data_IF_934629136778
#
_entry.id   IF_934629136778
#
_cell.length_a   1.000
_cell.length_b   1.000
_cell.length_c   1.000
_cell.angle_alpha   90.00
_cell.angle_beta   90.00
_cell.angle_gamma   90.00
#
_symmetry.space_group_name_H-M   'P 1'
#
loop_
_entity.id
_entity.type
_entity.pdbx_description
1 polymer ?
#
# COMPACT_ATOMS: atom_id res chain seq x y z
N UNK A 1 -19.79 -5.38 5.46
CA UNK A 1 -18.50 -5.30 4.32
C UNK A 1 -17.86 -4.30 5.59
N UNK A 2 -16.85 -4.30 5.03
CA UNK A 2 -15.86 -4.16 6.08
C UNK A 2 -14.85 -2.94 4.88
N UNK A 3 -14.42 -2.04 5.61
CA UNK A 3 -13.20 -1.17 5.12
C UNK A 3 -11.37 -1.24 5.50
N UNK A 4 -10.94 -1.63 4.62
CA UNK A 4 -9.69 -2.17 4.72
C UNK A 4 -8.45 -1.59 4.06
N UNK A 5 -7.64 -1.25 5.07
CA UNK A 5 -6.37 -0.42 3.83
C UNK A 5 -5.75 -1.12 4.70
N UNK A 6 -5.08 -1.75 2.88
CA UNK A 6 -3.65 -2.36 3.01
C UNK A 6 -2.18 -1.35 2.45
N UNK A 7 -1.35 -0.92 3.89
CA UNK A 7 -0.11 -0.44 3.44
C UNK A 7 1.25 -1.23 3.44
N UNK A 8 1.65 -1.29 2.02
CA UNK A 8 2.47 -1.66 1.61
C UNK A 8 3.81 -1.25 1.07
N UNK A 9 4.94 -1.48 1.13
CA UNK A 9 5.82 -0.63 0.37
C UNK A 9 6.33 -1.31 -0.96
N UNK A 10 5.78 -2.57 -1.03
CA UNK A 10 5.75 -3.41 -2.40
C UNK A 10 4.51 -3.34 -3.18
N UNK A 11 4.20 -2.52 -4.14
CA UNK A 11 3.04 -2.67 -5.19
C UNK A 11 3.64 -1.72 -6.84
N UNK A 12 2.53 -2.28 -7.52
CA UNK A 12 2.75 -2.13 -9.19
C UNK A 12 3.43 -1.00 -9.23
N UNK A 13 4.58 -0.46 -10.29
CA UNK A 13 4.73 -1.75 -11.03
C UNK A 13 5.85 -2.59 -10.72
N UNK A 14 6.32 -2.84 -9.75
CA UNK A 14 7.07 -4.21 -8.92
C UNK A 14 6.06 -5.26 -9.24
N UNK A 15 6.93 -6.47 -9.74
CA UNK A 15 6.53 -7.62 -9.85
C UNK A 15 7.31 -8.43 -9.05
N UNK A 16 7.31 -8.97 -7.64
CA UNK A 16 7.40 -9.83 -6.44
C UNK A 16 6.57 -10.49 -6.07
N UNK A 17 7.12 -11.86 -4.91
CA UNK A 17 5.72 -12.72 -4.29
C UNK A 17 4.58 -11.95 -3.60
N UNK A 18 5.41 -10.93 -2.92
CA UNK A 18 4.58 -9.66 -2.07
C UNK A 18 3.49 -9.26 -2.70
N UNK A 19 3.89 -8.40 -3.66
CA UNK A 19 2.79 -7.61 -4.87
C UNK A 19 1.91 -8.93 -4.85
N UNK A 20 2.37 -9.75 -5.62
CA UNK A 20 1.32 -11.10 -6.14
C UNK A 20 0.39 -11.07 -5.06
N UNK A 21 0.73 -11.68 -3.82
CA UNK A 21 0.14 -12.15 -2.86
C UNK A 21 -0.95 -11.15 -2.29
N UNK A 22 -0.27 -9.29 -1.74
CA UNK A 22 -1.36 -8.23 -2.27
C UNK A 22 -2.00 -8.15 -2.85
N UNK A 23 -1.79 -8.23 -4.30
CA UNK A 23 -3.00 -7.84 -5.17
C UNK A 23 -3.74 -8.66 -5.06
N UNK A 24 -3.61 -10.12 -5.01
CA UNK A 24 -4.69 -11.42 -4.79
C UNK A 24 -5.48 -11.55 -3.11
N UNK A 25 -4.86 -11.17 -2.55
CA UNK A 25 -5.81 -10.68 -1.24
C UNK A 25 -6.91 -9.79 -1.61
N UNK A 26 -6.25 -8.69 -2.17
CA UNK A 26 -7.09 -6.95 -2.86
C UNK A 26 -8.44 -7.49 -3.20
N UNK A 27 -7.47 -8.59 -4.53
CA UNK A 27 -9.01 -8.87 -5.52
C UNK A 27 -10.17 -9.78 -4.89
N UNK A 28 -9.67 -10.62 -3.72
CA UNK A 28 -10.52 -11.45 -3.40
C UNK A 28 -11.41 -10.78 -2.11
N UNK A 29 -11.06 -9.89 -1.77
CA UNK A 29 -11.38 -9.22 -0.34
C UNK A 29 -12.52 -8.43 -0.57
N UNK A 30 -11.94 -7.76 -2.13
CA UNK A 30 -13.28 -6.90 -2.92
C UNK A 30 -14.53 -7.74 -3.80
N UNK A 31 -13.84 -8.75 -4.21
CA UNK A 31 -14.91 -10.20 -4.51
C UNK A 31 -15.85 -10.49 -3.68
N UNK A 32 -15.03 -10.61 -2.68
CA UNK A 32 -16.24 -10.78 -1.23
C UNK A 32 -17.10 -9.59 -0.82
N UNK A 33 -17.05 -8.41 -1.03
CA UNK A 33 -17.56 -7.34 -1.11
C UNK A 33 -16.94 -6.22 -0.04
N UNK A 34 -15.86 -6.27 0.03
CA UNK A 34 -15.21 -5.73 1.28
C UNK A 34 -14.78 -4.52 0.36
N UNK A 35 -14.58 -2.86 0.68
CA UNK A 35 -14.06 -2.09 0.46
C UNK A 35 -12.39 -2.11 0.62
N UNK A 36 -11.63 -2.32 -0.56
CA UNK A 36 -9.75 -2.30 -0.13
C UNK A 36 -9.37 -0.69 -0.89
N UNK A 37 -8.83 -0.18 0.27
CA UNK A 37 -7.82 0.44 -0.46
C UNK A 37 -6.31 0.47 -0.08
N UNK A 38 -5.49 0.96 -0.92
CA UNK A 38 -3.74 0.43 -0.76
C UNK A 38 -3.50 1.70 -0.98
N UNK A 39 -2.83 1.77 0.26
CA UNK A 39 -1.65 2.99 0.51
C UNK A 39 -0.18 1.90 0.24
N UNK A 40 0.66 3.00 -1.37
CA UNK A 40 1.56 2.03 -1.70
C UNK A 40 3.03 3.45 -1.39
N UNK A 41 3.97 3.15 -2.31
CA UNK A 41 5.16 4.55 -2.19
C UNK A 41 4.85 5.07 -3.23
N UNK A 42 4.30 5.24 -4.66
CA UNK A 42 4.52 5.64 -5.61
C UNK A 42 3.69 7.13 -5.58
N UNK A 43 2.82 6.99 -4.28
CA UNK A 43 1.96 8.67 -3.95
C UNK A 43 3.14 9.35 -2.98
N UNK A 44 4.14 8.71 -3.14
CA UNK A 44 5.61 9.57 -2.42
C UNK A 44 6.36 9.81 -2.66
N UNK A 45 7.39 10.86 -2.47
CA UNK A 45 8.84 11.12 -3.40
C UNK A 45 9.64 9.72 -2.68
N UNK A 46 10.28 9.31 -3.87
CA UNK A 46 11.88 7.99 -3.00
C UNK A 46 12.62 8.58 -3.41
N UNK A 47 13.68 7.87 -2.28
CA UNK A 47 15.10 7.63 -2.46
C UNK A 47 15.50 6.39 -2.53
N UNK A 48 16.88 6.24 -3.36
CA UNK A 48 17.42 4.84 -3.70
C UNK A 48 18.36 4.63 -1.63
N UNK A 49 17.86 3.27 -1.46
CA UNK A 49 18.75 3.26 -0.26
C UNK A 49 20.44 2.81 -0.83
N UNK A 50 21.00 3.65 0.33
CA UNK A 50 22.57 3.27 0.30
C UNK A 50 22.60 1.84 -0.28
N UNK A 51 24.19 1.78 -0.72
CA UNK A 51 24.51 0.62 -1.76
C UNK A 51 23.35 -0.13 -2.38
N UNK A 52 22.08 0.44 -2.27
CA UNK A 52 21.34 -0.98 -3.14
C UNK A 52 19.97 0.26 -4.07
N UNK A 53 21.09 1.07 -5.01
CA UNK A 53 20.00 2.30 -5.66
C UNK A 53 18.88 1.83 -6.46
N UNK A 54 18.79 0.50 -6.42
CA UNK A 54 17.87 -0.38 -7.30
C UNK A 54 16.18 -0.13 -6.66
N UNK A 55 16.49 -0.33 -4.85
CA UNK A 55 15.89 -0.28 -3.63
C UNK A 55 15.30 1.07 -3.83
N UNK A 56 13.80 1.26 -4.25
CA UNK A 56 13.40 2.59 -3.94
C UNK A 56 12.66 2.89 -3.10
N UNK A 57 13.20 3.74 -1.92
CA UNK A 57 12.22 3.51 -0.24
C UNK A 57 11.38 4.67 -0.16
N UNK A 58 9.46 4.88 -0.10
CA UNK A 58 9.13 5.84 -0.13
C UNK A 58 9.48 7.08 1.23
N UNK A 59 9.60 8.00 0.83
CA UNK A 59 9.55 9.30 1.67
C UNK A 59 7.97 9.68 2.23
N UNK A 60 7.34 8.45 3.05
CA UNK A 60 6.13 8.94 3.20
C UNK A 60 6.21 9.81 4.36
N UNK A 61 5.69 11.09 4.18
CA UNK A 61 5.67 12.37 5.04
C UNK A 61 4.40 11.86 5.84
N UNK A 62 4.25 11.99 7.46
CA UNK A 62 3.26 11.85 8.08
C UNK A 62 1.87 12.43 8.07
N UNK A 63 1.89 13.58 7.66
CA UNK A 63 0.26 14.36 7.35
C UNK A 63 -0.11 13.92 5.87
N UNK A 64 0.56 13.30 5.56
CA UNK A 64 0.30 13.32 3.63
C UNK A 64 -0.46 11.56 4.18
N UNK A 65 0.50 10.74 4.69
CA UNK A 65 0.01 9.15 5.00
C UNK A 65 -1.23 9.53 5.84
N UNK A 66 -1.29 10.34 6.96
CA UNK A 66 -2.52 10.21 7.39
C UNK A 66 -3.29 10.82 7.22
N UNK A 67 -3.64 12.10 6.37
CA UNK A 67 -4.93 12.49 5.46
C UNK A 67 -5.53 11.34 4.47
N UNK A 68 -4.42 10.30 3.71
CA UNK A 68 -4.97 9.04 3.09
C UNK A 68 -5.79 8.45 4.22
N UNK A 69 -5.02 7.71 5.14
CA UNK A 69 -5.89 6.87 6.20
C UNK A 69 -6.73 7.47 6.35
N UNK A 70 -6.84 8.54 6.85
CA UNK A 70 -8.41 9.38 7.39
C UNK A 70 -9.07 9.47 6.24
N UNK A 71 -9.20 9.22 4.82
CA UNK A 71 -9.99 9.19 3.58
C UNK A 71 -10.63 7.81 3.46
N UNK A 72 -9.84 7.43 3.81
CA UNK A 72 -10.07 5.71 3.61
C UNK A 72 -11.02 5.32 4.65
N UNK A 73 -10.99 5.44 5.80
CA UNK A 73 -11.62 5.32 6.77
C UNK A 73 -11.83 4.06 7.25
N UNK A 74 -10.71 3.26 7.48
CA UNK A 74 -10.52 2.00 7.25
C UNK A 74 -11.08 1.70 9.04
N UNK A 75 -11.51 0.02 8.84
CA UNK A 75 -12.14 -0.41 10.01
C UNK A 75 -10.87 -1.47 10.29
N UNK A 76 -10.13 -1.72 9.13
CA UNK A 76 -8.77 -2.48 9.86
C UNK A 76 -7.56 -2.18 8.72
N UNK A 77 -6.35 -2.31 9.41
CA UNK A 77 -5.11 -2.09 8.23
C UNK A 77 -4.50 -3.40 8.39
N UNK A 78 -4.16 -3.38 6.86
CA UNK A 78 -2.85 -4.59 7.05
C UNK A 78 -1.78 -4.03 6.56
N UNK A 79 -0.45 -4.46 7.09
CA UNK A 79 0.87 -4.48 7.16
C UNK A 79 1.34 -5.65 6.17
#
# INVERSE_FOLDING_TARGET
>A
MARILIATDAWHPQVNGVVRTLDTTAVTLRGLGHHVDVVEPSGFATVPVPFYPEIRVGLARPGRLYRRVRAARPEYVHI
#
